data_IF_273336440986
#
_entry.id   IF_273336440986
#
_cell.length_a   1.000
_cell.length_b   1.000
_cell.length_c   1.000
_cell.angle_alpha   90.00
_cell.angle_beta   90.00
_cell.angle_gamma   90.00
#
_symmetry.space_group_name_H-M   'P 1'
#
loop_
_entity.id
_entity.type
_entity.pdbx_description
1 polymer ?
#
# COMPACT_ATOMS: atom_id res chain seq x y z
N UNK A 1 2.53 16.35 -11.18
CA UNK A 1 2.47 14.84 -10.99
C UNK A 1 3.42 13.90 -10.87
N UNK A 2 3.66 12.76 -10.46
CA UNK A 2 4.71 12.21 -10.53
C UNK A 2 4.87 11.48 -11.69
N UNK A 3 5.57 11.21 -12.85
CA UNK A 3 5.47 10.53 -14.06
C UNK A 3 5.25 8.93 -13.82
N UNK A 4 4.22 8.18 -14.47
CA UNK A 4 4.31 6.41 -14.06
C UNK A 4 5.79 5.84 -14.93
N UNK A 5 6.44 6.68 -15.70
CA UNK A 5 7.65 5.74 -16.22
C UNK A 5 8.34 5.36 -15.36
N UNK A 6 8.77 6.18 -14.30
CA UNK A 6 9.48 6.26 -13.11
C UNK A 6 9.37 4.74 -12.78
N UNK A 7 10.21 4.02 -12.43
CA UNK A 7 10.16 2.50 -12.12
C UNK A 7 9.87 2.07 -10.92
N UNK A 8 10.24 3.17 -9.91
CA UNK A 8 10.41 2.79 -8.41
C UNK A 8 10.50 4.06 -7.51
N UNK A 9 10.61 4.90 -6.40
CA UNK A 9 10.19 5.94 -5.49
C UNK A 9 12.15 6.03 -5.56
N UNK A 10 12.80 5.06 -5.43
CA UNK A 10 14.89 5.54 -5.26
C UNK A 10 14.74 6.35 -6.44
N UNK A 11 14.37 5.95 -7.85
CA UNK A 11 14.84 5.84 -8.95
C UNK A 11 14.09 7.54 -8.70
N UNK A 12 13.40 8.49 -7.94
CA UNK A 12 12.92 10.11 -7.91
C UNK A 12 13.79 10.77 -8.22
N UNK A 13 14.42 11.75 -8.73
CA UNK A 13 15.34 12.64 -8.50
C UNK A 13 15.21 13.42 -7.27
N UNK A 14 16.49 13.58 -6.52
CA UNK A 14 16.21 14.94 -4.91
C UNK A 14 15.63 15.83 -5.37
N UNK A 15 15.64 16.57 -6.97
CA UNK A 15 15.45 18.05 -7.09
C UNK A 15 13.57 17.53 -7.43
N UNK A 16 13.14 16.31 -7.92
CA UNK A 16 11.65 16.51 -7.77
C UNK A 16 11.20 15.77 -6.55
N UNK A 17 11.87 15.57 -5.77
CA UNK A 17 11.54 15.36 -4.19
C UNK A 17 11.35 16.39 -3.74
N UNK A 18 12.30 18.06 -3.67
CA UNK A 18 12.07 18.94 -3.23
C UNK A 18 11.04 19.58 -3.92
N UNK A 19 10.83 19.59 -5.04
CA UNK A 19 9.06 20.13 -5.97
C UNK A 19 8.79 19.92 -5.01
N UNK A 20 8.43 18.31 -4.58
CA UNK A 20 7.09 17.63 -4.10
C UNK A 20 6.89 18.56 -2.66
N UNK A 21 8.23 18.51 -1.99
CA UNK A 21 8.35 19.23 -0.63
C UNK A 21 7.00 20.71 -0.74
N UNK A 22 8.03 21.09 -1.60
CA UNK A 22 7.50 23.36 -2.01
C UNK A 22 5.91 22.91 -2.15
N UNK A 23 5.45 21.90 -2.71
CA UNK A 23 4.28 21.91 -2.96
C UNK A 23 3.27 21.08 -1.84
N UNK A 24 3.68 20.44 -1.07
CA UNK A 24 3.51 20.13 0.39
C UNK A 24 3.28 21.09 1.53
N UNK A 25 4.31 22.18 1.11
CA UNK A 25 4.54 23.24 2.46
C UNK A 25 3.56 24.33 1.79
N UNK A 26 3.27 24.65 -0.03
CA UNK A 26 2.27 25.25 0.03
C UNK A 26 0.93 24.84 0.62
N UNK A 27 0.61 23.87 0.39
CA UNK A 27 -0.69 22.95 0.96
C UNK A 27 -1.46 23.46 2.27
N UNK A 28 -0.25 23.01 3.02
CA UNK A 28 -0.35 22.48 4.36
C UNK A 28 0.61 23.49 4.98
N UNK A 29 -0.01 24.39 5.92
CA UNK A 29 0.10 25.16 7.05
C UNK A 29 0.74 24.65 8.29
N UNK A 30 2.17 25.12 8.65
CA UNK A 30 2.64 24.44 10.33
C UNK A 30 3.56 22.90 9.90
N UNK A 31 3.79 23.07 8.52
CA UNK A 31 4.66 21.29 8.44
C UNK A 31 5.89 21.29 9.05
N UNK A 32 6.05 20.72 9.58
CA UNK A 32 7.70 20.47 10.61
C UNK A 32 8.45 19.87 9.28
N UNK A 33 9.34 20.58 9.35
CA UNK A 33 10.63 19.98 8.11
C UNK A 33 11.62 18.25 8.54
N UNK A 34 11.51 18.38 9.67
CA UNK A 34 11.88 16.96 10.37
C UNK A 34 11.48 15.58 9.85
N UNK A 35 9.75 15.82 9.44
CA UNK A 35 9.37 15.05 9.23
C UNK A 35 9.48 14.75 7.47
N UNK A 36 9.85 15.70 6.94
CA UNK A 36 9.83 16.00 5.36
C UNK A 36 10.16 14.37 4.82
N UNK A 37 10.72 13.62 5.03
CA UNK A 37 11.56 12.12 4.82
C UNK A 37 9.74 11.36 5.30
N UNK A 38 9.61 10.97 6.30
CA UNK A 38 8.12 10.46 6.48
C UNK A 38 7.03 10.89 5.55
N UNK A 39 6.97 12.08 5.19
CA UNK A 39 5.93 12.79 4.34
C UNK A 39 5.84 12.22 2.87
N UNK A 40 7.42 12.79 2.11
CA UNK A 40 7.65 12.15 1.24
C UNK A 40 7.16 10.61 0.47
N UNK A 41 8.37 9.73 1.43
CA UNK A 41 7.38 8.04 1.74
C UNK A 41 6.41 7.90 1.57
N UNK A 42 5.65 8.92 2.49
CA UNK A 42 3.86 8.70 1.93
C UNK A 42 3.45 9.53 0.64
N UNK A 43 4.08 10.08 0.06
CA UNK A 43 3.68 10.04 -1.40
C UNK A 43 3.96 9.53 -1.99
N UNK A 44 5.43 9.07 -2.03
CA UNK A 44 6.03 7.74 -2.57
C UNK A 44 5.45 6.49 -2.50
N UNK A 45 4.33 5.82 -1.35
CA UNK A 45 3.72 4.87 -1.78
C UNK A 45 2.05 5.29 -2.07
N UNK A 46 1.40 6.99 -1.81
CA UNK A 46 0.23 7.27 -2.60
C UNK A 46 0.66 6.93 -4.68
N UNK A 47 1.54 7.19 -4.56
CA UNK A 47 2.27 7.18 -6.13
C UNK A 47 2.38 5.93 -6.54
N UNK A 48 2.67 4.81 -5.60
CA UNK A 48 3.27 3.67 -6.28
C UNK A 48 1.46 2.58 -6.15
N UNK A 49 0.81 2.97 -5.03
CA UNK A 49 -0.84 2.69 -5.24
C UNK A 49 -1.54 3.57 -6.36
N UNK A 50 -1.33 4.50 -6.94
CA UNK A 50 -1.84 4.95 -8.26
C UNK A 50 -1.59 4.24 -9.05
N UNK A 51 0.04 3.80 -9.16
CA UNK A 51 0.41 2.94 -10.47
C UNK A 51 -0.83 1.75 -10.33
N UNK A 52 -0.57 0.76 -8.91
CA UNK A 52 -0.95 -0.10 -9.09
C UNK A 52 -2.28 0.02 -9.47
N UNK A 53 -3.33 1.07 -8.94
CA UNK A 53 -4.76 1.32 -9.50
C UNK A 53 -4.50 0.84 -10.98
N UNK A 54 -4.14 1.84 -11.46
CA UNK A 54 -4.07 2.14 -12.93
C UNK A 54 -3.83 0.49 -13.57
N UNK A 55 -2.75 -0.81 -13.09
CA UNK A 55 -2.55 -1.76 -13.61
C UNK A 55 -3.83 -2.70 -13.51
N UNK A 56 -4.50 -2.56 -12.36
CA UNK A 56 -5.87 -2.87 -12.26
C UNK A 56 -7.00 -2.82 -13.08
N UNK A 57 -6.79 -1.34 -13.37
CA UNK A 57 -8.05 -0.74 -14.22
C UNK A 57 -7.89 -1.23 -15.73
N UNK A 58 -6.65 -1.45 -16.30
CA UNK A 58 -6.00 -1.63 -17.70
C UNK A 58 -6.52 -3.33 -17.96
N UNK A 59 -6.07 -4.05 -16.42
CA UNK A 59 -6.65 -5.86 -16.47
C UNK A 59 -8.21 -5.86 -16.57
N UNK A 60 -8.80 -5.09 -15.91
CA UNK A 60 -10.21 -5.34 -15.63
C UNK A 60 -11.06 -4.40 -16.94
N UNK A 61 -10.18 -3.87 -17.80
CA UNK A 61 -10.65 -3.13 -19.62
C UNK A 61 -10.33 -4.60 -20.32
N UNK A 62 -9.41 -5.19 -20.30
CA UNK A 62 -8.75 -6.71 -20.75
C UNK A 62 -10.07 -7.60 -20.95
N UNK A 63 -10.30 -8.15 -19.22
CA UNK A 63 -11.13 -8.66 -18.89
C UNK A 63 -13.30 -8.22 -19.34
N UNK A 64 -12.77 -7.37 -19.81
CA UNK A 64 -14.03 -6.31 -20.37
C UNK A 64 -14.33 -6.55 -22.03
N UNK A 65 -13.35 -6.48 -22.55
CA UNK A 65 -13.35 -7.26 -24.31
C UNK A 65 -12.98 -5.60 -24.98
N UNK A 66 -12.45 -4.72 -23.95
CA UNK A 66 -12.07 -3.02 -24.23
C UNK A 66 -10.93 -3.52 -25.40
N UNK A 67 -11.24 -2.49 -26.79
CA UNK A 67 -9.92 -2.07 -27.50
C UNK A 67 -8.98 -1.26 -26.89
N UNK A 68 -7.85 -1.43 -27.42
CA UNK A 68 -6.52 -0.44 -27.35
C UNK A 68 -6.80 1.02 -26.87
N UNK A 69 -7.52 1.13 -28.33
CA UNK A 69 -8.02 2.18 -28.65
C UNK A 69 -8.92 3.13 -27.43
N UNK A 70 -9.79 2.30 -26.81
CA UNK A 70 -10.68 2.29 -25.77
C UNK A 70 -9.71 2.93 -24.35
N UNK A 71 -8.52 1.93 -24.02
CA UNK A 71 -8.23 1.90 -22.86
C UNK A 71 -7.31 3.04 -23.01
N UNK A 72 -6.56 3.19 -24.26
CA UNK A 72 -6.03 4.41 -23.85
C UNK A 72 -6.67 5.82 -24.52
N UNK A 73 -7.70 5.83 -25.05
CA UNK A 73 -8.54 7.59 -24.54
C UNK A 73 -8.99 7.59 -22.68
N UNK A 74 -9.23 6.59 -22.32
CA UNK A 74 -10.22 6.38 -20.88
C UNK A 74 -9.42 6.11 -20.31
N UNK A 75 -8.12 5.61 -19.93
CA UNK A 75 -7.43 5.11 -18.87
C UNK A 75 -5.77 6.11 -18.74
N UNK A 76 -5.27 6.82 -20.06
CA UNK A 76 -4.23 7.12 -19.98
C UNK A 76 -4.24 8.47 -19.38
N UNK A 77 -3.28 8.49 -18.14
CA UNK A 77 -3.29 10.08 -18.04
C UNK A 77 -3.08 11.22 -18.36
N UNK A 78 -3.50 12.03 -18.55
CA UNK A 78 -3.28 13.68 -19.61
C UNK A 78 -1.81 14.01 -19.51
N UNK A 79 -1.09 13.86 -17.92
CA UNK A 79 0.23 14.10 -17.98
C UNK A 79 1.58 13.25 -18.35
N UNK A 80 1.19 12.38 -19.30
CA UNK A 80 1.60 10.88 -19.76
C UNK A 80 1.46 11.23 -21.61
N UNK A 81 2.82 11.20 -22.02
CA UNK A 81 2.84 11.25 -23.47
C UNK A 81 2.68 9.61 -23.79
N UNK A 82 1.99 9.45 -24.96
CA UNK A 82 1.96 8.22 -25.50
C UNK A 82 2.35 7.82 -25.70
N UNK A 83 4.24 7.93 -25.82
CA UNK A 83 4.90 6.42 -25.48
C UNK A 83 5.60 6.41 -24.27
N UNK A 84 5.24 6.44 -23.25
CA UNK A 84 5.27 6.44 -21.66
C UNK A 84 4.28 5.82 -21.30
N UNK A 85 3.20 6.29 -22.18
CA UNK A 85 1.72 5.09 -21.61
C UNK A 85 1.73 3.67 -21.67
N UNK A 86 2.48 3.52 -23.10
CA UNK A 86 2.42 2.27 -23.87
C UNK A 86 3.55 1.31 -23.25
N UNK A 87 4.49 2.41 -22.96
CA UNK A 87 6.07 1.49 -22.02
C UNK A 87 5.18 0.90 -20.71
N UNK A 88 4.65 1.66 -20.15
CA UNK A 88 3.90 1.34 -18.73
C UNK A 88 2.93 0.22 -19.04
N UNK A 89 2.15 0.39 -20.07
CA UNK A 89 0.99 -0.61 -20.12
C UNK A 89 1.41 -2.57 -20.76
N UNK A 90 2.94 -2.38 -21.41
CA UNK A 90 3.31 -3.13 -21.62
C UNK A 90 4.22 -3.71 -20.93
N UNK A 91 4.58 -3.42 -19.58
CA UNK A 91 5.13 -3.43 -18.60
C UNK A 91 4.07 -3.98 -17.42
N UNK A 92 2.85 -3.54 -17.46
CA UNK A 92 1.98 -3.65 -16.90
C UNK A 92 1.38 -5.72 -16.85
N UNK A 93 1.21 -5.66 -18.60
CA UNK A 93 0.74 -7.09 -19.05
C UNK A 93 1.79 -8.08 -18.80
N UNK A 94 2.95 -7.66 -18.21
CA UNK A 94 4.20 -7.94 -18.64
C UNK A 94 4.01 -9.79 -17.62
N UNK A 95 4.62 -10.66 -18.23
CA UNK A 95 4.61 -12.07 -17.52
C UNK A 95 5.11 -11.79 -16.26
N UNK A 96 6.05 -11.28 -16.26
CA UNK A 96 6.61 -10.76 -15.04
C UNK A 96 6.21 -10.73 -13.64
N UNK A 97 5.59 -9.05 -14.34
CA UNK A 97 4.05 -8.75 -13.22
C UNK A 97 3.27 -9.69 -13.22
N UNK A 98 2.54 -10.88 -14.22
CA UNK A 98 1.49 -11.48 -13.68
C UNK A 98 1.94 -12.77 -12.78
N UNK A 99 3.14 -13.01 -12.71
CA UNK A 99 3.63 -14.12 -11.73
C UNK A 99 3.87 -13.41 -10.72
N UNK A 100 4.69 -12.14 -10.41
CA UNK A 100 4.44 -11.37 -8.98
C UNK A 100 2.81 -11.04 -8.20
N UNK A 101 2.28 -10.65 -9.06
CA UNK A 101 1.25 -10.83 -8.50
C UNK A 101 0.35 -12.16 -7.92
N UNK A 102 0.54 -12.93 -8.90
CA UNK A 102 -0.02 -14.10 -8.50
C UNK A 102 0.31 -14.96 -7.16
N UNK A 103 1.97 -15.05 -7.23
CA UNK A 103 2.28 -15.21 -5.86
C UNK A 103 1.96 -14.25 -4.68
N UNK A 104 1.75 -13.28 -4.78
CA UNK A 104 1.21 -12.52 -3.45
C UNK A 104 -0.22 -12.55 -3.36
N UNK A 105 -0.92 -13.30 -4.34
CA UNK A 105 -2.08 -13.74 -4.05
C UNK A 105 -2.67 -14.76 -3.12
N UNK A 106 -1.64 -15.71 -3.63
CA UNK A 106 -1.43 -17.37 -2.70
C UNK A 106 -1.00 -17.07 -2.30
N UNK A 107 0.13 -16.33 -1.30
CA UNK A 107 0.62 -16.27 -0.12
C UNK A 107 -0.70 -15.23 0.73
N UNK A 108 -1.36 -14.47 0.23
CA UNK A 108 -2.37 -13.51 0.82
C UNK A 108 -3.65 -14.78 1.34
N UNK A 109 -4.07 -15.61 0.85
CA UNK A 109 -4.72 -16.53 0.30
C UNK A 109 -4.57 -18.11 1.53
N UNK A 110 -3.25 -18.06 1.59
CA UNK A 110 -2.80 -18.73 2.55
C UNK A 110 -3.03 -18.48 4.25
N UNK A 111 -2.87 -17.28 4.07
CA UNK A 111 -3.31 -16.37 5.78
C UNK A 111 -4.43 -16.93 6.17
N UNK A 112 -4.45 -17.58 7.14
CA UNK A 112 -5.70 -18.33 7.67
C UNK A 112 -6.11 -17.24 8.89
N UNK A 113 -4.97 -16.42 9.30
CA UNK A 113 -5.59 -16.40 10.79
C UNK A 113 -5.41 -14.28 10.11
N UNK A 114 -6.95 -13.99 10.55
CA UNK A 114 -6.71 -12.42 10.76
C UNK A 114 -6.56 -11.91 11.94
N UNK A 115 -5.69 -10.50 11.58
CA UNK A 115 -5.38 -10.02 12.37
C UNK A 115 -6.57 -9.10 13.41
N UNK A 116 -6.54 -9.32 14.76
CA UNK A 116 -7.77 -9.38 15.67
C UNK A 116 -7.24 -7.95 16.72
N UNK A 117 -6.13 -8.16 16.95
CA UNK A 117 -5.74 -6.99 17.62
C UNK A 117 -5.17 -5.89 17.80
N UNK A 118 -5.96 -5.28 16.28
CA UNK A 118 -5.87 -3.86 16.13
C UNK A 118 -4.41 -2.92 16.36
N UNK A 119 -4.59 -1.78 16.63
CA UNK A 119 -2.98 -1.17 16.89
C UNK A 119 -2.63 -1.11 18.32
N UNK A 120 -3.35 -2.13 19.50
CA UNK A 120 -2.65 -2.89 20.64
C UNK A 120 -1.09 -3.37 21.07
N UNK A 121 -1.17 -4.44 20.20
CA UNK A 121 -0.02 -5.20 19.77
C UNK A 121 -0.02 -6.07 21.11
N UNK A 122 0.69 -6.97 21.16
CA UNK A 122 0.94 -8.02 22.40
C UNK A 122 1.63 -7.77 23.82
N UNK A 123 2.62 -6.20 23.56
CA UNK A 123 3.00 -5.95 24.88
C UNK A 123 1.92 -5.23 25.53
N UNK A 124 1.34 -4.43 25.05
CA UNK A 124 0.34 -3.42 25.69
C UNK A 124 -0.91 -4.48 25.93
N UNK A 125 -1.01 -5.44 25.29
CA UNK A 125 -2.24 -6.64 25.66
C UNK A 125 -1.80 -7.25 27.10
N UNK A 126 -0.67 -7.38 27.30
CA UNK A 126 0.45 -8.35 28.68
C UNK A 126 -0.09 -7.58 29.84
N UNK A 127 0.32 -6.29 29.43
CA UNK A 127 0.19 -4.80 30.49
C UNK A 127 -1.00 -5.23 31.03
N UNK A 128 -2.22 -4.89 30.07
CA UNK A 128 -3.76 -4.95 30.80
C UNK A 128 -3.85 -6.50 31.12
N UNK A 129 -3.52 -7.24 31.01
CA UNK A 129 -3.84 -8.95 31.21
C UNK A 129 -3.04 -8.86 32.43
N UNK A 130 -1.92 -8.78 33.00
CA UNK A 130 -1.08 -8.56 34.61
C UNK A 130 -1.85 -7.53 35.49
N UNK A 131 -2.12 -6.31 34.60
CA UNK A 131 -2.70 -4.92 35.53
C UNK A 131 -4.54 -5.92 36.24
N UNK A 132 -5.24 -6.60 35.07
CA UNK A 132 -6.14 -7.19 35.44
C UNK A 132 -6.06 -8.45 36.62
N UNK A 133 -5.13 -9.29 36.18
CA UNK A 133 -4.83 -10.36 36.99
C UNK A 133 -4.26 -10.18 38.51
N UNK A 134 -3.83 -8.53 39.19
CA UNK A 134 -3.14 -8.58 40.14
C UNK A 134 -1.53 -8.59 40.16
N UNK A 135 -1.14 -8.96 38.61
CA UNK A 135 0.45 -8.95 38.76
C UNK A 135 0.95 -10.87 38.46
N UNK A 136 -0.08 -11.40 37.98
CA UNK A 136 0.24 -12.76 37.83
C UNK A 136 0.75 -13.07 36.45
N UNK A 137 1.62 -13.83 36.33
CA UNK A 137 2.69 -14.14 35.25
C UNK A 137 1.60 -14.44 33.90
N UNK A 138 1.84 -14.08 32.54
CA UNK A 138 1.11 -13.85 31.23
C UNK A 138 1.82 -14.76 30.78
N UNK A 139 1.15 -15.98 29.94
CA UNK A 139 2.02 -16.53 29.32
C UNK A 139 2.07 -16.31 28.01
N UNK A 140 2.63 -16.34 26.98
CA UNK A 140 2.85 -16.26 25.17
C UNK A 140 1.04 -16.67 24.68
N UNK A 141 0.20 -17.86 25.50
CA UNK A 141 -0.22 -18.84 25.07
C UNK A 141 -1.89 -17.53 25.37
N UNK A 142 -1.82 -17.61 26.66
CA UNK A 142 -2.83 -16.56 27.00
C UNK A 142 -2.83 -15.21 26.20
N UNK A 143 -1.78 -14.81 26.24
CA UNK A 143 -2.10 -13.64 25.17
C UNK A 143 -2.41 -13.74 24.08
N UNK A 144 -2.02 -15.01 23.48
CA UNK A 144 -2.04 -15.25 21.72
C UNK A 144 -3.62 -15.43 22.03
N UNK A 145 -4.25 -16.04 22.63
CA UNK A 145 -5.86 -16.96 23.02
C UNK A 145 -6.52 -15.53 23.20
N UNK A 146 -6.48 -14.06 23.74
CA UNK A 146 -7.00 -13.12 24.35
C UNK A 146 -6.68 -12.10 23.01
N UNK A 147 -5.85 -12.41 22.57
CA UNK A 147 -4.79 -11.27 20.98
C UNK A 147 -6.14 -11.92 20.12
N UNK A 148 -6.93 -13.30 20.00
CA UNK A 148 -7.75 -13.94 18.95
C UNK A 148 -9.19 -13.79 19.24
N UNK A 149 -9.55 -13.52 20.41
CA UNK A 149 -10.82 -13.07 21.03
C UNK A 149 -11.21 -12.49 19.97
N UNK A 150 -12.93 -12.62 19.05
CA UNK A 150 -13.87 -11.65 18.47
C UNK A 150 -14.24 -10.88 19.94
N UNK A 151 -15.56 -9.89 19.76
CA UNK A 151 -16.46 -9.84 19.95
C UNK A 151 -16.98 -10.33 21.12
N UNK A 152 -17.76 -11.20 20.54
CA UNK A 152 -18.07 -12.52 20.99
C UNK A 152 -17.03 -13.43 21.94
N UNK A 153 -16.17 -12.89 22.11
CA UNK A 153 -15.49 -14.07 23.01
C UNK A 153 -15.22 -15.25 22.58
N UNK A 154 -15.13 -15.54 20.81
CA UNK A 154 -14.57 -17.16 20.42
C UNK A 154 -13.73 -16.36 19.67
N UNK A 155 -12.76 -17.26 19.54
CA UNK A 155 -11.28 -17.38 18.72
C UNK A 155 -11.88 -17.15 17.47
N UNK A 156 -10.71 -16.35 16.32
CA UNK A 156 -11.11 -16.74 15.20
C UNK A 156 -10.42 -17.79 14.29
#
# INVERSE_FOLDING_TARGET
>A
MLRITIPEWPHVSAERKEELWKLVKLRFEGLIEEHMENKLQHIGNLWKCSKLRLRTKIKKAHEKGWSDDKINSDLKPEAVDLAGWLAFRKEAESSTCVVKSNKYKELRSKNKLAHTMSRKGYARLEEEMRARSGGADVTRADLWIEGHKNKKGATS
#
